data_IF_495688769427
#
_entry.id   IF_495688769427
#
_cell.length_a   1.000
_cell.length_b   1.000
_cell.length_c   1.000
_cell.angle_alpha   90.00
_cell.angle_beta   90.00
_cell.angle_gamma   90.00
#
_symmetry.space_group_name_H-M   'P 1'
#
loop_
_entity.id
_entity.type
_entity.pdbx_description
1 polymer ?
#
# COMPACT_ATOMS: atom_id res chain seq x y z
N UNK A 1 -11.31 15.51 -1.78
CA UNK A 1 -10.57 16.23 -2.94
C UNK A 1 -11.18 16.23 -4.17
N UNK A 2 -12.66 15.28 -4.50
CA UNK A 2 -13.90 15.94 -5.52
C UNK A 2 -14.92 17.25 -4.74
N UNK A 3 -15.10 17.61 -3.85
CA UNK A 3 -15.60 18.55 -3.54
C UNK A 3 -14.62 20.13 -3.81
N UNK A 4 -13.76 19.93 -3.24
CA UNK A 4 -12.53 21.08 -3.57
C UNK A 4 -12.14 21.13 -4.99
N UNK A 5 -12.71 19.97 -5.81
CA UNK A 5 -12.14 20.59 -6.86
C UNK A 5 -13.57 21.08 -7.94
N UNK A 6 -14.58 20.29 -7.71
CA UNK A 6 -15.66 21.13 -8.61
C UNK A 6 -15.82 22.00 -8.12
N UNK A 7 -15.14 23.03 -7.02
CA UNK A 7 -15.31 24.66 -6.70
C UNK A 7 -14.43 25.00 -6.93
N UNK A 8 -13.12 24.81 -6.99
CA UNK A 8 -12.15 26.09 -7.73
C UNK A 8 -11.11 25.07 -8.51
N UNK A 9 -11.24 24.39 -10.03
CA UNK A 9 -10.56 23.48 -10.86
C UNK A 9 -8.64 23.85 -10.32
N UNK A 10 -8.39 23.50 -9.95
CA UNK A 10 -6.68 23.71 -9.55
C UNK A 10 -6.32 22.32 -10.34
N UNK A 11 -5.59 22.66 -10.89
CA UNK A 11 -4.61 21.34 -11.49
C UNK A 11 -4.07 20.56 -10.93
N UNK A 12 -3.23 20.87 -9.49
CA UNK A 12 -3.10 20.44 -8.41
C UNK A 12 -3.71 19.12 -8.16
N UNK A 13 -5.05 20.26 -7.62
CA UNK A 13 -6.18 19.24 -6.63
C UNK A 13 -6.34 17.64 -7.05
N UNK A 14 -6.34 18.23 -8.73
CA UNK A 14 -6.68 16.87 -9.74
C UNK A 14 -5.65 15.77 -9.71
N UNK A 15 -4.49 16.50 -9.79
CA UNK A 15 -3.42 15.65 -10.13
C UNK A 15 -3.40 14.46 -8.40
N UNK A 16 -2.87 15.27 -7.47
CA UNK A 16 -3.07 14.76 -6.01
C UNK A 16 -4.59 13.82 -6.01
N UNK A 17 -5.40 13.72 -5.95
CA UNK A 17 -6.61 13.17 -6.39
C UNK A 17 -6.25 11.91 -7.38
N UNK A 18 -5.78 11.93 -8.46
CA UNK A 18 -5.85 10.91 -9.04
C UNK A 18 -4.31 10.20 -8.43
N UNK A 19 -2.86 10.81 -8.04
CA UNK A 19 -2.37 9.91 -7.21
C UNK A 19 -3.26 9.34 -6.00
N UNK A 20 -3.75 9.72 -5.48
CA UNK A 20 -4.42 8.87 -4.37
C UNK A 20 -5.11 7.77 -4.74
N UNK A 21 -5.86 7.81 -5.90
CA UNK A 21 -7.06 6.66 -6.69
C UNK A 21 -5.87 5.60 -7.01
N UNK A 22 -4.84 6.24 -7.23
CA UNK A 22 -3.77 5.17 -8.28
C UNK A 22 -3.17 4.65 -6.80
N UNK A 23 -2.88 4.67 -6.06
CA UNK A 23 -2.05 4.47 -4.73
C UNK A 23 -3.06 3.69 -3.80
N UNK A 24 -4.53 3.61 -3.60
CA UNK A 24 -5.40 2.58 -3.29
C UNK A 24 -5.92 1.61 -4.20
N UNK A 25 -6.07 1.85 -5.72
CA UNK A 25 -6.54 1.04 -6.49
C UNK A 25 -4.98 -0.07 -6.15
N UNK A 26 -3.57 0.37 -6.49
CA UNK A 26 -2.70 -0.65 -6.11
C UNK A 26 -2.92 -1.63 -4.83
N UNK A 27 -2.91 -0.56 -3.97
CA UNK A 27 -3.13 -1.60 -2.62
C UNK A 27 -4.29 -2.61 -2.60
N UNK A 28 -5.41 -2.31 -2.93
CA UNK A 28 -6.51 -3.08 -3.03
C UNK A 28 -6.37 -4.28 -4.17
N UNK A 29 -5.58 -4.18 -5.92
CA UNK A 29 -5.21 -4.95 -6.38
C UNK A 29 -3.80 -5.94 -5.78
N UNK A 30 -2.71 -5.31 -4.96
CA UNK A 30 -2.20 -5.96 -4.06
C UNK A 30 -2.74 -6.68 -3.70
N UNK A 31 -3.53 -6.76 -2.90
CA UNK A 31 -3.89 -7.51 -1.61
C UNK A 31 -5.23 -8.77 -2.06
N UNK A 32 -6.31 -8.20 -3.59
CA UNK A 32 -6.86 -9.08 -3.32
C UNK A 32 -6.76 -10.08 -4.62
N UNK A 33 -5.94 -9.83 -5.59
CA UNK A 33 -5.16 -10.42 -6.45
C UNK A 33 -3.99 -10.74 -6.22
N UNK A 34 -3.15 -10.46 -5.02
CA UNK A 34 -2.06 -11.02 -4.59
C UNK A 34 -2.54 -12.59 -3.70
N UNK A 35 -3.52 -12.69 -2.79
CA UNK A 35 -3.81 -13.66 -2.54
C UNK A 35 -4.69 -14.71 -3.86
N UNK A 36 -4.81 -14.55 -5.02
CA UNK A 36 -4.86 -15.70 -5.96
C UNK A 36 -3.67 -16.07 -6.51
N UNK A 37 -2.49 -15.62 -5.91
CA UNK A 37 -1.16 -16.02 -6.44
C UNK A 37 -0.89 -17.50 -6.05
N UNK A 38 -0.56 -18.17 -7.47
CA UNK A 38 -0.76 -19.57 -7.16
C UNK A 38 0.64 -20.71 -6.88
N UNK A 39 1.43 -19.86 -6.19
CA UNK A 39 2.86 -19.83 -5.78
C UNK A 39 3.00 -18.91 -4.41
N UNK A 40 2.64 -19.56 -2.85
CA UNK A 40 2.41 -19.79 -1.44
C UNK A 40 3.64 -18.31 -0.92
N UNK A 41 2.91 -16.97 -1.00
CA UNK A 41 3.71 -15.80 -0.28
C UNK A 41 5.15 -15.96 0.28
N UNK A 42 5.94 -14.85 0.56
CA UNK A 42 7.40 -15.36 0.77
C UNK A 42 7.25 -14.07 2.11
N UNK A 43 7.74 -14.24 2.94
CA UNK A 43 8.43 -13.32 4.08
C UNK A 43 9.59 -12.10 3.43
N UNK A 44 9.16 -11.12 3.17
CA UNK A 44 10.39 -10.49 2.74
C UNK A 44 11.78 -10.45 3.32
N UNK A 45 11.90 -10.78 4.94
CA UNK A 45 13.32 -10.78 5.29
C UNK A 45 14.02 -12.31 4.85
N UNK A 46 13.21 -13.66 4.87
CA UNK A 46 13.60 -14.57 4.93
C UNK A 46 13.85 -15.41 3.38
N UNK A 47 12.36 -14.64 2.85
CA UNK A 47 11.97 -15.14 1.56
C UNK A 47 11.31 -16.67 1.83
N UNK A 48 11.28 -17.47 3.27
CA UNK A 48 10.87 -18.70 3.15
C UNK A 48 8.95 -18.57 3.03
N UNK A 49 8.17 -19.64 2.63
CA UNK A 49 6.81 -19.72 2.40
C UNK A 49 6.34 -19.89 3.20
N UNK A 50 5.22 -18.54 3.57
CA UNK A 50 3.89 -18.76 4.53
C UNK A 50 2.75 -18.79 4.03
N UNK A 51 2.13 -18.97 4.90
CA UNK A 51 0.51 -18.87 4.64
C UNK A 51 0.24 -17.66 4.14
N UNK A 52 -0.97 -17.23 3.42
CA UNK A 52 -1.63 -16.25 2.64
C UNK A 52 -2.16 -15.72 4.11
N UNK A 53 -1.80 -13.85 4.04
CA UNK A 53 -2.25 -13.28 5.43
C UNK A 53 -1.32 -13.27 5.87
N UNK A 54 -0.42 -13.65 5.96
CA UNK A 54 1.21 -13.43 7.35
C UNK A 54 1.51 -12.00 6.98
N UNK A 55 1.69 -11.45 8.00
CA UNK A 55 2.30 -10.08 8.39
C UNK A 55 3.55 -10.31 7.27
N UNK A 56 4.00 -9.19 6.80
CA UNK A 56 5.17 -9.20 6.16
C UNK A 56 5.57 -10.21 4.78
N UNK A 57 4.48 -10.70 4.25
CA UNK A 57 4.62 -12.08 2.97
C UNK A 57 4.07 -10.86 1.94
N UNK A 58 5.44 -10.99 1.19
CA UNK A 58 4.79 -10.52 -0.32
C UNK A 58 4.70 -11.75 -1.41
N UNK A 59 3.94 -11.25 -2.32
CA UNK A 59 4.17 -11.96 -3.57
C UNK A 59 4.17 -11.50 -4.88
N UNK A 60 4.77 -12.07 -5.72
CA UNK A 60 5.26 -11.24 -6.80
C UNK A 60 3.67 -11.07 -7.52
N UNK A 61 2.99 -11.59 -7.95
CA UNK A 61 1.38 -11.50 -8.45
C UNK A 61 1.02 -10.14 -7.69
N UNK A 62 1.01 -10.23 -6.35
CA UNK A 62 0.35 -8.40 -5.60
C UNK A 62 1.30 -7.41 -5.98
N UNK A 63 2.56 -7.60 -6.25
CA UNK A 63 3.31 -6.64 -6.52
C UNK A 63 3.69 -6.53 -8.09
N UNK A 64 3.02 -7.08 -9.14
CA UNK A 64 2.48 -7.23 -10.18
C UNK A 64 1.06 -6.32 -10.13
N UNK A 65 0.03 -6.76 -9.44
CA UNK A 65 -0.83 -6.04 -9.44
C UNK A 65 -1.15 -4.63 -8.93
N UNK A 66 -0.45 -4.65 -8.12
CA UNK A 66 -0.20 -3.09 -7.81
C UNK A 66 -0.05 -2.08 -8.54
N UNK A 67 0.79 -2.44 -9.47
CA UNK A 67 1.99 -1.73 -10.37
C UNK A 67 0.59 -1.77 -11.69
N UNK A 68 0.00 -2.42 -11.87
CA UNK A 68 -0.87 -2.62 -13.17
C UNK A 68 -1.91 -1.53 -12.78
N UNK A 69 -2.67 -1.52 -11.33
CA UNK A 69 -3.99 -1.08 -10.87
C UNK A 69 -3.26 0.94 -10.36
N UNK A 70 -2.23 0.97 -10.16
CA UNK A 70 -1.92 2.05 -10.14
C UNK A 70 -1.53 2.85 -11.56
N UNK A 71 -0.86 2.23 -12.57
CA UNK A 71 -0.98 2.60 -14.04
C UNK A 71 -2.49 2.70 -14.73
N UNK A 72 -3.18 1.84 -14.37
CA UNK A 72 -4.86 1.85 -15.27
C UNK A 72 -5.16 2.76 -14.58
N UNK A 73 -4.97 3.83 -13.39
CA UNK A 73 -5.51 5.06 -12.71
C UNK A 73 -5.06 6.51 -13.85
N UNK A 74 -3.33 6.04 -13.65
CA UNK A 74 -2.70 6.90 -14.69
C UNK A 74 -3.14 7.04 -15.76
N UNK A 75 -3.50 6.20 -16.52
CA UNK A 75 -4.03 6.05 -18.32
C UNK A 75 -5.49 6.76 -18.22
N UNK A 76 -6.26 6.29 -17.25
CA UNK A 76 -7.91 7.01 -16.98
C UNK A 76 -7.98 8.22 -16.56
N UNK A 77 -6.91 8.77 -16.32
CA UNK A 77 -6.96 10.77 -16.13
C UNK A 77 -6.01 10.98 -17.05
N UNK A 78 -4.96 10.64 -17.95
CA UNK A 78 -4.66 10.81 -19.02
C UNK A 78 -6.04 10.95 -20.38
N UNK A 79 -6.31 10.04 -20.49
CA UNK A 79 -8.18 10.17 -21.00
C UNK A 79 -9.01 11.16 -21.12
N UNK A 80 -9.52 11.67 -19.65
CA UNK A 80 -10.14 12.71 -19.44
C UNK A 80 -9.89 13.98 -19.79
N UNK A 81 -8.83 14.05 -19.29
CA UNK A 81 -7.91 15.74 -19.46
C UNK A 81 -7.70 15.49 -21.02
N UNK A 82 -7.41 14.93 -21.92
CA UNK A 82 -7.21 15.17 -23.27
C UNK A 82 -5.41 15.67 -23.22
N UNK A 83 -5.10 15.22 -24.45
CA UNK A 83 -3.66 15.00 -24.77
C UNK A 83 -3.37 16.54 -25.15
N UNK A 84 -3.00 17.36 -24.08
CA UNK A 84 -1.92 17.95 -24.46
C UNK A 84 -0.80 17.97 -23.45
N UNK A 85 0.41 17.79 -24.46
CA UNK A 85 1.59 17.03 -23.74
C UNK A 85 2.16 17.45 -22.42
N UNK A 86 1.68 18.87 -22.08
CA UNK A 86 2.65 18.96 -20.66
C UNK A 86 1.64 18.40 -19.42
N UNK A 87 0.24 18.34 -19.94
CA UNK A 87 -0.16 18.03 -18.73
C UNK A 87 -0.13 16.44 -18.31
N UNK A 88 -0.11 15.56 -19.49
CA UNK A 88 -0.18 14.20 -20.04
C UNK A 88 1.04 13.82 -19.29
N UNK A 89 2.43 14.46 -19.35
CA UNK A 89 3.58 13.65 -18.83
C UNK A 89 3.54 13.91 -17.23
N UNK A 90 2.75 15.09 -16.87
CA UNK A 90 2.81 15.56 -15.63
C UNK A 90 1.45 14.39 -14.55
N UNK A 91 0.70 14.47 -15.12
CA UNK A 91 -0.29 13.34 -14.88
C UNK A 91 0.45 11.42 -15.08
N UNK A 92 0.92 11.12 -15.71
CA UNK A 92 1.48 10.24 -15.88
C UNK A 92 2.83 9.81 -14.41
N UNK A 93 3.51 10.93 -14.37
CA UNK A 93 4.66 10.97 -13.77
C UNK A 93 4.09 11.09 -12.28
N UNK A 94 2.85 11.62 -11.79
CA UNK A 94 2.13 11.55 -10.33
C UNK A 94 1.52 10.43 -10.19
N UNK A 95 0.96 9.63 -11.24
CA UNK A 95 0.75 8.35 -10.75
C UNK A 95 2.03 7.11 -10.91
N UNK A 96 3.29 7.62 -11.48
CA UNK A 96 4.30 6.49 -11.36
C UNK A 96 4.51 7.16 -9.96
N UNK A 97 5.09 7.58 -9.83
CA UNK A 97 5.23 8.33 -8.22
C UNK A 97 4.72 7.88 -7.06
N UNK A 98 3.21 7.99 -7.12
CA UNK A 98 2.09 7.71 -6.41
C UNK A 98 2.64 6.24 -6.22
N UNK A 99 2.28 5.17 -7.34
CA UNK A 99 3.20 3.77 -7.31
C UNK A 99 4.29 3.85 -7.01
N UNK A 100 4.91 4.06 -7.39
CA UNK A 100 6.65 3.64 -6.40
C UNK A 100 6.46 4.18 -4.92
N UNK A 101 5.77 5.10 -4.69
CA UNK A 101 5.45 5.75 -3.34
C UNK A 101 4.91 4.38 -2.54
N UNK A 102 3.88 4.10 -2.81
CA UNK A 102 2.92 3.10 -2.43
C UNK A 102 3.59 1.52 -2.14
N UNK A 103 4.28 1.36 -3.40
CA UNK A 103 5.50 0.13 -3.34
C UNK A 103 6.54 0.40 -2.90
N UNK A 104 7.38 1.24 -2.32
CA UNK A 104 8.07 1.69 -0.87
C UNK A 104 7.22 1.29 -0.07
N UNK A 105 5.94 2.01 0.59
CA UNK A 105 5.26 2.16 1.21
C UNK A 105 5.05 0.26 1.47
N UNK A 106 4.41 -0.55 0.76
CA UNK A 106 4.30 -1.67 1.41
C UNK A 106 5.35 -2.75 1.14
N UNK A 107 6.52 -2.14 0.33
CA UNK A 107 7.57 -3.22 1.33
C UNK A 107 8.17 -2.79 2.42
N UNK A 108 8.07 -1.20 2.86
CA UNK A 108 8.43 -0.87 4.10
C UNK A 108 7.56 -1.50 5.60
N UNK A 109 6.20 -1.13 5.17
CA UNK A 109 5.16 -2.41 5.68
C UNK A 109 5.49 -4.00 5.89
N UNK A 110 5.75 -4.54 4.85
CA UNK A 110 5.89 -5.64 5.10
C UNK A 110 7.54 -6.13 5.63
N UNK A 111 7.84 -4.81 5.62
CA UNK A 111 9.97 -5.20 6.33
C UNK A 111 9.25 -5.10 7.92
N UNK A 112 8.59 -3.82 8.40
CA UNK A 112 8.11 -4.05 9.79
C UNK A 112 6.83 -4.94 10.35
N UNK A 113 6.34 -5.46 8.95
CA UNK A 113 5.42 -6.89 9.75
C UNK A 113 6.56 -7.91 10.10
N UNK A 114 7.54 -8.25 9.24
CA UNK A 114 8.33 -8.87 9.65
C UNK A 114 9.19 -9.22 10.18
N UNK A 115 9.50 -8.05 11.00
CA UNK A 115 10.65 -7.82 12.10
C UNK A 115 10.42 -7.38 13.16
N UNK A 116 9.37 -6.31 13.29
CA UNK A 116 9.20 -5.53 14.81
C UNK A 116 8.02 -5.38 14.81
N UNK A 117 6.99 -5.38 14.34
CA UNK A 117 5.15 -5.20 13.84
C UNK A 117 4.65 -6.57 15.21
N UNK A 118 4.18 -5.71 16.39
CA UNK A 118 3.38 -6.60 17.63
C UNK A 118 2.38 -7.71 16.82
N UNK A 119 2.36 -9.07 16.74
CA UNK A 119 1.96 -10.03 16.27
C UNK A 119 1.52 -10.46 17.73
N UNK A 120 0.38 -11.05 17.36
CA UNK A 120 -0.34 -11.70 18.94
C UNK A 120 -1.30 -13.36 18.47
N UNK A 121 -1.51 -14.01 19.17
CA UNK A 121 -2.06 -15.60 19.00
C UNK A 121 -3.27 -15.31 19.63
N UNK A 122 -4.53 -16.00 18.89
CA UNK A 122 -5.75 -16.31 19.52
C UNK A 122 -5.90 -17.72 19.84
N UNK A 123 -5.83 -17.82 21.31
CA UNK A 123 -6.06 -18.85 21.49
C UNK A 123 -7.38 -19.69 21.49
N UNK A 124 -8.31 -19.11 20.97
CA UNK A 124 -9.68 -19.35 20.82
C UNK A 124 -9.81 -19.73 19.67
N UNK A 125 -9.43 -18.74 18.62
CA UNK A 125 -9.28 -19.28 17.31
C UNK A 125 -8.76 -20.03 16.51
N UNK A 126 -7.35 -20.20 17.46
CA UNK A 126 -6.10 -20.60 16.62
C UNK A 126 -5.47 -19.70 15.66
N UNK A 127 -5.65 -18.93 15.94
CA UNK A 127 -4.93 -17.82 14.62
C UNK A 127 -4.55 -16.27 15.30
N UNK A 128 -3.55 -16.24 13.87
CA UNK A 128 -2.59 -14.78 14.31
C UNK A 128 -3.36 -13.95 14.02
N UNK A 129 -3.12 -12.73 14.43
CA UNK A 129 -3.36 -11.06 14.63
C UNK A 129 -2.78 -10.00 15.47
N UNK A 130 -2.68 -8.86 14.38
CA UNK A 130 -1.95 -7.74 14.99
C UNK A 130 -2.32 -6.87 15.39
N UNK A 131 -3.70 -7.43 16.33
CA UNK A 131 -4.23 -6.68 17.76
C UNK A 131 -4.23 -7.46 18.91
N UNK A 132 -3.99 -6.62 19.69
CA UNK A 132 -4.07 -7.07 21.51
C UNK A 132 -5.57 -7.81 21.75
N UNK A 133 -6.38 -7.33 20.95
CA UNK A 133 -7.95 -7.99 21.04
C UNK A 133 -8.63 -8.49 19.60
N UNK A 134 -8.69 -9.43 20.07
CA UNK A 134 -9.07 -10.35 18.56
C UNK A 134 -10.47 -10.12 18.39
N UNK A 135 -10.62 -10.45 17.48
CA UNK A 135 -12.30 -10.28 16.78
C UNK A 135 -13.41 -11.09 17.21
N UNK A 136 -12.66 -11.96 18.06
CA UNK A 136 -13.93 -12.68 19.62
C UNK A 136 -14.04 -12.57 20.51
N UNK A 137 -13.53 -11.15 20.86
CA UNK A 137 -13.44 -10.22 22.01
C UNK A 137 -12.31 -10.55 22.92
N UNK A 138 -11.55 -11.78 22.96
CA UNK A 138 -10.64 -12.00 23.66
C UNK A 138 -9.15 -11.64 23.75
N UNK A 139 -8.31 -11.05 24.97
CA UNK A 139 -6.99 -10.76 24.31
C UNK A 139 -6.08 -11.50 23.96
N UNK A 140 -5.80 -11.17 22.72
CA UNK A 140 -4.65 -12.44 22.75
C UNK A 140 -3.16 -12.08 23.09
N UNK A 141 -2.32 -13.49 23.05
CA UNK A 141 -1.16 -13.67 23.09
C UNK A 141 -0.52 -13.09 22.61
N UNK A 142 0.66 -11.88 23.17
CA UNK A 142 1.48 -11.72 22.20
C UNK A 142 2.63 -12.76 21.90
N UNK A 143 2.91 -13.03 20.42
CA UNK A 143 3.99 -14.07 19.81
C UNK A 143 5.33 -13.12 19.63
N UNK A 144 5.04 -12.25 19.29
CA UNK A 144 6.57 -11.05 18.71
C UNK A 144 6.21 -9.92 18.32
N UNK A 145 7.39 -9.08 18.31
CA UNK A 145 7.29 -7.61 17.87
C UNK A 145 6.95 -6.61 19.51
N UNK A 146 6.98 -5.38 18.71
CA UNK A 146 6.82 -4.52 20.28
C UNK A 146 5.23 -4.10 20.23
N UNK A 147 4.90 -3.96 21.62
CA UNK A 147 3.59 -4.45 22.04
C UNK A 147 2.68 -2.62 21.47
N UNK A 148 3.77 -1.40 21.01
CA UNK A 148 3.31 -0.74 21.08
C UNK A 148 3.16 -0.20 19.46
N UNK A 149 3.81 -0.86 18.06
CA UNK A 149 3.60 -1.21 17.32
C UNK A 149 2.71 -1.90 16.55
N UNK A 150 1.43 -1.86 16.53
CA UNK A 150 0.48 -2.12 16.18
C UNK A 150 0.44 -2.07 14.39
N UNK A 151 -0.58 -2.28 14.04
CA UNK A 151 -1.17 -2.26 12.30
C UNK A 151 -1.27 -0.66 12.52
N UNK A 152 -2.05 0.16 13.10
CA UNK A 152 -2.15 1.49 12.64
C UNK A 152 -0.82 2.47 12.81
N UNK A 153 0.08 1.83 13.85
CA UNK A 153 1.50 2.57 13.98
C UNK A 153 2.27 2.23 12.44
N UNK A 154 2.37 0.93 11.98
CA UNK A 154 3.11 0.74 11.00
C UNK A 154 2.17 1.04 9.48
N UNK A 155 0.94 1.59 9.28
CA UNK A 155 0.32 2.24 8.41
C UNK A 155 0.78 3.58 8.28
N UNK A 156 0.73 4.46 9.55
CA UNK A 156 1.55 5.57 9.57
C UNK A 156 2.56 5.32 9.10
N UNK A 157 3.66 5.25 9.77
CA UNK A 157 5.15 5.04 9.18
C UNK A 157 4.96 5.18 7.81
N UNK A 158 4.32 3.95 7.05
CA UNK A 158 4.47 3.29 5.41
C UNK A 158 3.74 4.59 4.76
N UNK A 159 2.81 5.46 5.36
CA UNK A 159 2.25 6.28 4.61
C UNK A 159 3.52 7.49 4.94
N UNK A 160 3.82 7.63 5.84
CA UNK A 160 5.08 8.49 5.55
C UNK A 160 6.18 8.35 4.35
N UNK A 161 6.75 7.28 4.49
CA UNK A 161 8.10 6.73 3.70
C UNK A 161 7.40 6.66 2.53
N UNK A 162 6.13 6.43 2.15
CA UNK A 162 5.57 6.11 0.91
C UNK A 162 5.26 7.86 -0.05
N UNK A 163 5.15 8.91 1.20
CA UNK A 163 4.68 10.06 1.09
C UNK A 163 6.19 10.59 0.51
N UNK A 164 7.35 10.69 1.46
CA UNK A 164 9.14 10.85 1.16
C UNK A 164 9.16 10.49 -0.61
N UNK A 165 8.99 9.51 -0.61
CA UNK A 165 9.55 8.65 -1.65
C UNK A 165 8.82 9.38 -3.07
N UNK A 166 7.43 9.84 -2.69
CA UNK A 166 6.70 10.34 -4.23
C UNK A 166 7.40 11.77 -4.17
N UNK A 167 7.61 12.61 -2.65
CA UNK A 167 8.49 14.03 -2.64
C UNK A 167 9.01 14.04 -3.14
N UNK A 168 10.11 13.10 -2.87
CA UNK A 168 11.64 13.01 -3.41
C UNK A 168 11.92 12.90 -4.91
N UNK A 169 10.74 12.01 -5.49
CA UNK A 169 10.48 11.69 -6.74
C UNK A 169 10.23 12.65 -7.78
N UNK A 170 9.54 13.53 -7.17
CA UNK A 170 9.02 14.99 -7.70
C UNK A 170 9.82 16.06 -7.93
N UNK A 171 10.92 16.00 -6.87
CA UNK A 171 11.94 17.22 -6.46
C UNK A 171 13.06 16.93 -7.78
N UNK A 172 13.21 15.77 -7.85
CA UNK A 172 14.33 15.30 -8.26
C UNK A 172 14.36 15.29 -10.66
N UNK A 173 13.02 15.46 -10.62
CA UNK A 173 12.37 15.46 -12.07
C UNK A 173 11.76 16.59 -12.64
#
# INVERSE_FOLDING_TARGET
MAIPYSLRPNPLLFIAFVGAMAAVNADTWSTDIGILSPSPPRLITSGRRVAPGTSGAISLLGTIAALLGALLIGLLALAQMGTTPQIGERCLRLASLAALGRLAGSLFDSLLGATVQGIYYCEAWGKETESPLHRCGRKARQLRGWRWLDNDVVNFLCSVAGSLVAAVGWALS
#
